data_IF_306014130317
#
_entry.id   IF_306014130317
#
_cell.length_a   1.000
_cell.length_b   1.000
_cell.length_c   1.000
_cell.angle_alpha   90.00
_cell.angle_beta   90.00
_cell.angle_gamma   90.00
#
_symmetry.space_group_name_H-M   'P 1'
#
loop_
_entity.id
_entity.type
_entity.pdbx_description
1 polymer ?
#
# COMPACT_ATOMS: atom_id res chain seq x y z
N UNK A 1 1.33 -13.69 -6.12
CA UNK A 1 1.75 -12.81 -7.96
C UNK A 1 0.94 -11.29 -7.70
N UNK A 2 1.60 -10.12 -8.35
CA UNK A 2 1.53 -9.29 -8.10
C UNK A 2 -0.48 -8.68 -8.39
N UNK A 3 -0.93 -8.04 -7.84
CA UNK A 3 -2.33 -6.88 -7.89
C UNK A 3 -2.03 -5.77 -8.87
N UNK A 4 -3.17 -5.95 -10.15
CA UNK A 4 -2.89 -4.33 -10.54
C UNK A 4 -3.46 -3.35 -10.56
N UNK A 5 -3.07 -2.17 -11.11
CA UNK A 5 -4.17 -1.14 -10.42
C UNK A 5 -5.50 -1.31 -10.89
N UNK A 6 -6.17 -1.53 -11.57
CA UNK A 6 -7.28 -1.98 -12.36
C UNK A 6 -8.31 -2.83 -11.61
N UNK A 7 -7.53 -3.78 -10.50
CA UNK A 7 -7.91 -4.94 -9.60
C UNK A 7 -7.74 -4.06 -8.13
N UNK A 8 -6.72 -3.19 -8.17
CA UNK A 8 -7.21 -2.45 -6.76
C UNK A 8 -8.12 -1.46 -6.59
N UNK A 9 -8.56 -0.95 -7.89
CA UNK A 9 -9.52 -0.13 -7.83
C UNK A 9 -10.97 -0.59 -7.67
N UNK A 10 -11.37 -2.17 -8.14
CA UNK A 10 -12.22 -2.74 -7.65
C UNK A 10 -12.46 -3.30 -6.43
N UNK A 11 -10.96 -3.84 -5.98
CA UNK A 11 -11.10 -4.32 -4.29
C UNK A 11 -11.35 -3.39 -3.51
N UNK A 12 -11.06 -2.16 -3.63
CA UNK A 12 -11.45 -0.46 -2.78
C UNK A 12 -12.50 -0.23 -2.68
N UNK A 13 -13.84 -1.15 -3.55
CA UNK A 13 -15.17 -0.92 -3.50
C UNK A 13 -15.67 -2.01 -2.04
N UNK A 14 -14.69 -2.96 -1.84
CA UNK A 14 -15.44 -3.30 -0.29
C UNK A 14 -14.85 -3.38 1.14
N UNK A 15 -15.14 -3.14 1.97
CA UNK A 15 -15.04 -2.78 3.06
C UNK A 15 -13.80 -3.45 3.76
N UNK A 16 -13.44 -4.74 3.15
CA UNK A 16 -12.79 -5.38 4.05
C UNK A 16 -11.24 -5.12 3.59
N UNK A 17 -11.27 -3.97 2.23
CA UNK A 17 -9.85 -3.95 1.86
C UNK A 17 -9.03 -2.98 2.92
N UNK A 18 -7.60 -3.09 2.65
CA UNK A 18 -6.63 -2.06 3.27
C UNK A 18 -5.61 -1.29 2.14
N UNK A 19 -5.87 -0.56 1.73
CA UNK A 19 -4.10 -0.22 0.98
C UNK A 19 -3.50 0.51 1.53
N UNK A 20 -2.31 -0.11 2.09
CA UNK A 20 -0.93 0.42 3.00
C UNK A 20 -0.02 0.87 1.92
N UNK A 21 0.06 2.18 2.14
CA UNK A 21 1.47 2.95 1.82
C UNK A 21 2.14 2.42 2.94
N UNK A 22 3.82 1.85 2.54
CA UNK A 22 4.42 0.88 3.40
C UNK A 22 5.88 2.68 2.98
N UNK A 23 6.13 3.16 2.50
CA UNK A 23 7.02 4.56 2.82
C UNK A 23 6.73 5.01 3.97
N UNK A 24 7.89 6.20 3.91
CA UNK A 24 7.41 6.93 5.02
C UNK A 24 6.74 7.86 5.43
N UNK A 25 5.94 8.43 6.57
CA UNK A 25 5.14 9.29 6.34
C UNK A 25 5.36 10.46 5.76
N UNK A 26 6.54 10.87 5.56
CA UNK A 26 7.07 12.27 4.13
C UNK A 26 6.57 11.92 3.02
N UNK A 27 7.02 10.98 3.10
CA UNK A 27 6.44 10.36 0.85
C UNK A 27 4.86 10.19 0.80
N UNK A 28 4.52 9.62 1.89
CA UNK A 28 3.20 9.28 1.40
C UNK A 28 2.18 10.90 1.84
N UNK A 29 2.74 11.52 2.69
CA UNK A 29 2.04 13.02 2.71
C UNK A 29 2.19 13.61 1.15
N UNK A 30 3.60 13.65 0.25
CA UNK A 30 3.81 14.19 -0.58
C UNK A 30 2.68 13.48 -1.61
N UNK A 31 2.19 12.50 -1.69
CA UNK A 31 1.90 11.43 -3.29
C UNK A 31 0.94 10.01 -2.65
N UNK A 32 0.18 10.06 -2.54
CA UNK A 32 -0.56 8.70 -2.56
C UNK A 32 -1.68 8.01 -3.00
N UNK A 33 -2.16 6.67 -2.93
CA UNK A 33 -3.03 6.63 -3.79
C UNK A 33 -3.98 7.25 -2.66
N UNK A 34 -5.48 7.49 -3.52
CA UNK A 34 -6.41 7.79 -2.55
C UNK A 34 -7.01 6.75 -1.92
N UNK A 35 -7.31 7.44 -0.78
CA UNK A 35 -7.89 6.03 0.22
C UNK A 35 -7.41 5.45 0.98
N UNK A 36 -5.56 5.88 0.68
CA UNK A 36 -4.65 4.02 1.01
C UNK A 36 -4.04 5.05 2.38
N UNK A 37 -3.90 4.43 3.36
CA UNK A 37 -3.22 4.13 4.73
C UNK A 37 -2.06 4.35 4.88
N UNK A 38 -1.37 4.83 5.80
CA UNK A 38 0.24 4.77 5.80
C UNK A 38 0.37 3.85 7.20
N UNK A 39 1.17 3.08 6.82
CA UNK A 39 1.95 1.83 7.40
C UNK A 39 3.52 1.47 6.89
N UNK A 40 4.83 3.04 7.91
CA UNK A 40 6.13 2.36 7.13
C UNK A 40 6.16 0.91 7.50
N UNK A 41 7.16 0.75 6.57
CA UNK A 41 7.97 -0.71 6.78
C UNK A 41 9.51 -0.15 6.63
N UNK A 42 9.47 0.99 5.95
CA UNK A 42 11.25 1.26 6.16
C UNK A 42 11.81 1.60 7.90
N UNK A 43 12.51 1.51 8.35
CA UNK A 43 12.99 1.44 9.29
C UNK A 43 12.16 0.96 10.57
N UNK A 44 11.32 -0.08 10.57
CA UNK A 44 10.32 -1.25 10.66
C UNK A 44 10.63 -2.31 10.35
N UNK A 45 11.03 -3.23 11.65
CA UNK A 45 10.97 -4.76 11.83
C UNK A 45 9.86 -5.76 10.63
N UNK A 46 10.31 -6.34 10.20
CA UNK A 46 9.27 -6.73 9.63
C UNK A 46 7.57 -7.49 10.92
N UNK A 47 8.37 -7.58 11.84
CA UNK A 47 7.65 -8.86 13.04
C UNK A 47 6.72 -7.19 13.60
N UNK A 48 7.59 -6.01 13.69
CA UNK A 48 6.90 -5.20 14.46
C UNK A 48 5.72 -4.44 13.35
N UNK A 49 5.78 -4.49 11.65
CA UNK A 49 5.07 -4.10 11.20
C UNK A 49 3.58 -4.91 11.07
N UNK A 50 3.83 -6.04 11.12
CA UNK A 50 2.59 -7.36 10.77
C UNK A 50 1.97 -6.98 12.27
N UNK A 51 2.47 -7.03 13.80
CA UNK A 51 1.65 -6.42 15.14
C UNK A 51 0.58 -5.06 14.33
N UNK A 52 1.57 -4.28 14.30
CA UNK A 52 0.81 -3.22 13.81
C UNK A 52 -0.32 -2.82 12.88
N UNK A 53 -0.39 -3.89 11.89
CA UNK A 53 -1.49 -4.05 10.98
C UNK A 53 -2.32 -5.08 11.24
N UNK A 54 -2.42 -6.02 12.49
CA UNK A 54 -3.12 -6.57 12.50
C UNK A 54 -3.67 -5.69 13.83
N UNK A 55 -2.82 -4.87 14.64
CA UNK A 55 -3.84 -3.93 16.02
C UNK A 55 -4.40 -3.26 15.23
N UNK A 56 -4.45 -2.38 14.34
CA UNK A 56 -5.00 -0.89 13.58
C UNK A 56 -6.27 -1.56 12.69
N UNK A 57 -5.91 -2.67 11.87
CA UNK A 57 -6.65 -3.21 11.22
C UNK A 57 -7.72 -4.39 11.20
N UNK A 58 -7.24 -5.11 11.64
CA UNK A 58 -7.78 -6.53 12.13
C UNK A 58 -7.16 -7.09 10.91
N UNK A 59 -7.19 -8.53 11.39
CA UNK A 59 -6.29 -9.85 10.44
C UNK A 59 -7.68 -10.53 9.57
N UNK A 60 -8.49 -9.74 9.59
CA UNK A 60 -9.68 -10.41 8.65
C UNK A 60 -9.90 -9.56 7.48
N UNK A 61 -8.79 -8.71 7.31
CA UNK A 61 -9.22 -7.71 5.88
C UNK A 61 -8.22 -8.32 4.82
N UNK A 62 -8.09 -7.58 3.53
CA UNK A 62 -7.59 -8.28 2.52
C UNK A 62 -6.35 -6.88 2.35
N UNK A 63 -5.27 -6.87 2.36
CA UNK A 63 -3.97 -5.62 2.59
C UNK A 63 -3.84 -5.90 1.19
N UNK A 64 -3.32 -4.68 0.59
CA UNK A 64 -2.82 -4.76 -0.86
C UNK A 64 -1.78 -3.57 -0.32
N UNK A 65 -0.38 -4.06 -0.84
CA UNK A 65 0.93 -3.18 0.10
C UNK A 65 1.54 -2.23 -1.14
N UNK A 66 2.28 -1.40 -0.97
CA UNK A 66 2.67 -0.47 -2.16
C UNK A 66 3.66 0.54 -1.92
N UNK A 67 4.25 0.82 -2.68
CA UNK A 67 5.78 1.80 -2.37
C UNK A 67 5.83 2.91 -3.09
N UNK A 68 7.20 3.40 -3.88
CA UNK A 68 6.79 4.19 -4.37
C UNK A 68 6.79 3.62 -6.62
N UNK A 69 7.41 2.44 -6.37
CA UNK A 69 7.46 1.98 -7.58
C UNK A 69 8.59 0.98 -8.36
N UNK A 70 8.77 0.74 -9.20
CA UNK A 70 10.37 -0.04 -9.31
C UNK A 70 11.17 1.45 -9.26
N UNK A 71 12.35 1.11 -8.66
CA UNK A 71 12.81 -0.16 -7.96
C UNK A 71 12.84 -0.82 -6.53
N UNK A 72 12.03 0.19 -6.24
CA UNK A 72 11.38 -0.20 -4.26
C UNK A 72 10.59 -1.34 -4.56
N UNK A 73 11.46 -1.79 -2.94
CA UNK A 73 10.78 -3.64 -3.14
C UNK A 73 9.94 -3.93 -1.68
N UNK A 74 10.28 -2.66 -0.98
CA UNK A 74 9.18 -2.75 0.32
C UNK A 74 8.00 -3.59 0.34
N UNK A 75 7.32 -2.71 -0.77
CA UNK A 75 5.92 -3.71 -1.00
C UNK A 75 5.83 -4.86 -1.14
N UNK A 76 6.87 -6.06 -2.18
CA UNK A 76 7.32 -6.84 -1.97
C UNK A 76 7.20 -7.35 -0.61
N UNK A 77 8.25 -7.09 0.25
CA UNK A 77 8.56 -7.29 1.76
C UNK A 77 7.27 -7.03 2.44
N UNK A 78 6.87 -6.05 2.53
CA UNK A 78 5.53 -5.80 3.51
C UNK A 78 4.30 -6.90 3.16
N UNK A 79 4.13 -7.34 2.07
CA UNK A 79 3.31 -8.14 1.55
C UNK A 79 3.59 -9.69 1.68
N UNK A 80 4.90 -10.29 1.55
CA UNK A 80 5.48 -10.96 2.23
C UNK A 80 4.95 -11.46 3.66
N UNK A 81 5.25 -10.78 4.19
CA UNK A 81 5.62 -10.53 6.14
C UNK A 81 4.48 -10.81 6.51
N UNK A 82 3.46 -10.09 5.93
CA UNK A 82 1.59 -10.30 5.75
C UNK A 82 1.93 -11.41 5.58
N UNK A 83 1.53 -12.35 4.79
CA UNK A 83 1.16 -13.19 4.21
C UNK A 83 1.81 -14.44 4.87
N UNK A 84 2.71 -14.36 5.52
CA UNK A 84 3.72 -14.84 6.27
C UNK A 84 2.87 -15.45 7.68
N UNK A 85 2.62 -14.34 8.15
CA UNK A 85 2.15 -14.23 9.38
C UNK A 85 0.16 -14.68 9.47
N UNK A 86 -0.04 -14.91 8.35
CA UNK A 86 -1.49 -15.55 7.91
C UNK A 86 -2.28 -14.41 7.54
N UNK A 87 -2.19 -13.67 7.12
CA UNK A 87 -3.07 -12.30 6.57
C UNK A 87 -3.21 -12.47 5.51
N UNK A 88 -4.20 -12.29 4.71
CA UNK A 88 -4.23 -12.13 3.28
C UNK A 88 -3.43 -10.89 2.59
N UNK A 89 -3.04 -10.95 1.71
CA UNK A 89 -2.50 -9.52 1.26
C UNK A 89 -1.57 -10.00 0.22
N UNK A 90 -1.29 -9.09 -0.85
CA UNK A 90 -0.94 -8.90 -2.51
C UNK A 90 -0.32 -7.78 -2.27
N UNK A 91 1.64 -7.43 -3.11
CA UNK A 91 1.49 -6.43 -3.16
C UNK A 91 1.89 -5.81 -4.36
N UNK A 92 1.61 -4.49 -4.56
CA UNK A 92 1.54 -3.80 -6.28
C UNK A 92 2.59 -2.85 -6.80
N UNK A 93 3.07 -3.53 -7.43
CA UNK A 93 4.47 -3.05 -8.23
C UNK A 93 4.84 -1.96 -8.55
N UNK A 94 3.48 -1.73 -9.51
CA UNK A 94 3.91 -0.26 -10.15
C UNK A 94 3.93 1.16 -9.17
N UNK A 95 2.89 0.62 -7.67
CA UNK A 95 3.57 1.55 -6.62
C UNK A 95 2.72 3.17 -7.42
N UNK A 96 2.96 3.88 -6.43
CA UNK A 96 2.38 5.52 -6.75
C UNK A 96 2.73 5.96 -7.82
N UNK A 97 3.99 5.72 -8.27
CA UNK A 97 4.36 6.43 -9.72
C UNK A 97 3.58 5.96 -10.96
N UNK A 98 3.31 4.46 -10.81
CA UNK A 98 2.60 4.36 -12.13
C UNK A 98 1.07 4.61 -11.81
N UNK A 99 0.64 4.38 -10.42
CA UNK A 99 -0.74 4.84 -10.47
C UNK A 99 -1.15 6.26 -10.81
N UNK A 100 -0.01 7.50 -10.12
CA UNK A 100 0.08 8.43 -10.73
C UNK A 100 -0.15 8.89 -12.13
N UNK A 101 0.87 8.44 -12.77
CA UNK A 101 0.63 8.24 -14.44
C UNK A 101 -0.35 7.85 -15.03
N UNK A 102 -0.81 7.01 -14.49
CA UNK A 102 -1.49 6.51 -15.07
C UNK A 102 -3.02 7.28 -15.04
N UNK A 103 -3.49 8.49 -14.51
CA UNK A 103 -4.04 9.43 -14.04
C UNK A 103 -5.24 8.65 -13.00
N UNK A 104 -5.02 7.79 -12.27
CA UNK A 104 -5.94 6.96 -11.12
C UNK A 104 -5.54 8.15 -9.93
N UNK A 105 -6.72 8.11 -9.03
CA UNK A 105 -6.89 9.31 -8.10
C UNK A 105 -5.91 9.03 -6.74
N UNK A 106 -5.40 10.13 -6.80
CA UNK A 106 -4.14 10.11 -5.74
C UNK A 106 -4.51 11.51 -4.97
N UNK A 107 -4.37 11.50 -4.09
CA UNK A 107 -4.21 12.74 -2.63
C UNK A 107 -2.89 13.15 -2.66
N UNK A 108 -2.82 13.87 -1.69
CA UNK A 108 -1.47 14.83 -1.43
C UNK A 108 -0.64 15.81 -1.73
N UNK A 109 0.33 16.44 -1.51
CA UNK A 109 1.06 17.69 -1.35
C UNK A 109 1.03 17.82 -2.72
N UNK A 110 1.20 16.56 -3.53
CA UNK A 110 1.69 16.68 -5.08
C UNK A 110 0.58 16.67 -6.07
N UNK A 111 -0.56 16.31 -5.12
CA UNK A 111 -1.74 15.60 -5.96
C UNK A 111 -2.26 16.64 -7.14
N UNK A 112 -1.91 17.55 -7.21
CA UNK A 112 -2.60 18.25 -8.37
C UNK A 112 -2.27 18.34 -9.27
N UNK A 113 -0.84 18.03 -9.37
CA UNK A 113 0.28 18.06 -10.94
C UNK A 113 -0.33 16.68 -11.29
N UNK A 114 -1.01 15.48 -11.21
CA UNK A 114 -2.04 14.60 -11.71
C UNK A 114 -3.21 14.52 -11.50
N UNK A 115 -4.30 15.45 -11.07
CA UNK A 115 -5.54 15.30 -10.81
C UNK A 115 -6.06 16.47 -11.95
#
# INVERSE_FOLDING_TARGET
MAITKEEILEKMKEKNTVVLNVLPKTDYDLLRIKGSQCLPLVGTRPEKFVQEAGEKYGRDKFFITYCSGFPCRHFMEAAAALTQAGFKAEGYAGGIQEWAESGFPVEGIQAKAFN
#
